data_IF_688508226511
#
_entry.id   IF_688508226511
#
_cell.length_a   1.000
_cell.length_b   1.000
_cell.length_c   1.000
_cell.angle_alpha   90.00
_cell.angle_beta   90.00
_cell.angle_gamma   90.00
#
_symmetry.space_group_name_H-M   'P 1'
#
loop_
_entity.id
_entity.type
_entity.pdbx_description
1 polymer ?
#
# COMPACT_ATOMS: atom_id res chain seq x y z
N UNK A 1 53.19 6.36 -26.34
CA UNK A 1 53.70 4.45 -26.19
C UNK A 1 53.90 4.37 -24.35
N UNK A 2 53.57 3.33 -23.36
CA UNK A 2 52.28 2.57 -23.68
C UNK A 2 51.72 2.42 -22.13
N UNK A 3 50.35 1.79 -21.95
CA UNK A 3 49.83 1.68 -20.46
C UNK A 3 50.28 0.80 -20.02
N UNK A 4 50.92 0.95 -18.93
CA UNK A 4 51.02 0.24 -17.81
C UNK A 4 49.34 -0.33 -16.62
N UNK A 5 49.13 -1.31 -16.71
CA UNK A 5 47.55 -2.52 -16.11
C UNK A 5 48.61 -3.08 -14.88
N UNK A 6 47.99 -2.54 -13.94
CA UNK A 6 48.30 -3.19 -12.94
C UNK A 6 47.21 -2.80 -11.22
N UNK A 7 46.21 -3.07 -11.15
CA UNK A 7 45.01 -3.38 -9.76
C UNK A 7 45.82 -4.83 -10.24
N UNK A 8 45.22 -5.83 -9.10
CA UNK A 8 44.57 -5.20 -7.93
C UNK A 8 44.86 -6.32 -6.38
N UNK A 9 43.99 -5.73 -5.60
CA UNK A 9 43.96 -5.77 -3.83
C UNK A 9 44.77 -5.56 -3.12
N UNK A 10 44.47 -4.81 -2.33
CA UNK A 10 45.12 -4.63 -1.13
C UNK A 10 45.43 -3.45 -0.40
N UNK A 11 44.15 -3.21 0.24
CA UNK A 11 43.44 -2.04 1.47
C UNK A 11 41.92 -2.06 2.03
N UNK A 12 41.41 -2.95 2.05
CA UNK A 12 40.33 -3.48 3.05
C UNK A 12 40.95 -2.73 4.23
N UNK A 13 41.40 -1.50 4.44
CA UNK A 13 41.34 -0.72 5.80
C UNK A 13 40.82 0.68 5.84
N UNK A 14 39.29 0.74 6.39
CA UNK A 14 39.14 1.82 6.25
C UNK A 14 38.42 2.15 7.20
N UNK A 15 38.87 2.84 8.03
CA UNK A 15 38.67 2.97 9.62
C UNK A 15 37.78 3.71 9.94
N UNK A 16 37.38 2.47 11.25
CA UNK A 16 36.06 3.19 11.83
C UNK A 16 35.97 4.53 12.39
N UNK A 17 35.38 5.12 12.07
CA UNK A 17 35.10 6.13 12.86
C UNK A 17 34.28 7.95 11.71
N UNK A 18 33.78 7.57 11.37
CA UNK A 18 33.20 9.28 10.54
C UNK A 18 31.61 8.89 10.99
N UNK A 19 30.93 9.57 11.66
CA UNK A 19 29.52 9.40 12.10
C UNK A 19 28.94 9.99 10.74
N UNK A 20 28.59 10.32 10.19
CA UNK A 20 28.24 11.08 9.00
C UNK A 20 28.97 10.39 7.76
N UNK A 21 29.46 9.70 7.39
CA UNK A 21 29.59 8.96 6.42
C UNK A 21 28.39 7.47 5.61
N UNK A 22 28.18 6.92 7.19
CA UNK A 22 27.75 6.00 7.18
C UNK A 22 25.85 6.08 6.28
N UNK A 23 25.21 6.94 6.86
CA UNK A 23 23.49 7.55 5.51
C UNK A 23 24.42 7.78 3.92
N UNK A 24 25.30 8.63 4.14
CA UNK A 24 25.74 8.93 2.33
C UNK A 24 25.97 7.37 1.93
N UNK A 25 26.11 6.61 2.37
CA UNK A 25 27.42 5.28 1.79
C UNK A 25 25.82 4.30 1.67
N UNK A 26 24.42 4.53 2.68
CA UNK A 26 23.58 3.62 2.25
C UNK A 26 22.27 4.49 1.34
N UNK A 27 22.15 5.64 1.60
CA UNK A 27 21.63 6.63 0.16
C UNK A 27 22.28 5.93 -1.50
N UNK A 28 23.75 6.32 -1.14
CA UNK A 28 24.45 5.85 -2.50
C UNK A 28 23.93 4.32 -3.29
N UNK A 29 24.30 3.48 -2.10
CA UNK A 29 23.97 2.54 -2.22
C UNK A 29 22.63 1.92 -2.95
N UNK A 30 21.60 2.43 -2.06
CA UNK A 30 19.97 2.40 -2.68
C UNK A 30 19.83 3.31 -4.24
N UNK A 31 20.23 4.62 -4.04
CA UNK A 31 20.21 5.09 -5.74
C UNK A 31 20.44 4.07 -6.60
N UNK A 32 22.15 3.24 -6.43
CA UNK A 32 22.78 2.77 -7.38
C UNK A 32 21.85 1.46 -8.15
N UNK A 33 21.20 0.63 -6.52
CA UNK A 33 20.10 -0.18 -7.01
C UNK A 33 18.72 0.31 -7.57
N UNK A 34 18.42 1.58 -7.31
CA UNK A 34 17.49 1.50 -8.28
C UNK A 34 17.17 1.92 -9.56
N UNK A 35 18.80 2.40 -9.82
CA UNK A 35 19.34 2.56 -11.00
C UNK A 35 19.69 1.57 -11.72
N UNK A 36 19.71 0.51 -10.94
CA UNK A 36 20.44 -0.36 -11.90
C UNK A 36 18.92 -1.72 -12.20
N UNK A 37 17.69 -1.34 -11.05
CA UNK A 37 16.74 -1.81 -11.67
C UNK A 37 16.04 -1.23 -12.55
N UNK A 38 15.94 0.23 -12.56
CA UNK A 38 15.47 1.44 -14.09
C UNK A 38 15.81 0.64 -15.14
N UNK A 39 17.34 0.41 -15.33
CA UNK A 39 18.18 -0.07 -16.54
C UNK A 39 18.37 -1.81 -16.57
N UNK A 40 17.92 -2.44 -15.72
CA UNK A 40 17.58 -3.95 -16.18
C UNK A 40 16.19 -4.18 -16.48
N UNK A 41 15.24 -3.18 -16.47
CA UNK A 41 13.78 -3.32 -16.19
C UNK A 41 13.45 -3.01 -17.93
N UNK A 42 14.12 -1.90 -18.37
CA UNK A 42 13.95 -1.27 -19.86
C UNK A 42 14.65 -2.53 -21.05
N UNK A 43 15.67 -3.29 -19.97
CA UNK A 43 16.80 -4.21 -21.25
C UNK A 43 15.39 -5.92 -21.07
N UNK A 44 14.56 -5.83 -20.28
CA UNK A 44 13.94 -7.14 -19.97
C UNK A 44 12.49 -6.68 -20.67
N UNK A 45 12.16 -5.28 -21.21
CA UNK A 45 11.11 -5.15 -21.63
C UNK A 45 10.19 -5.84 -22.65
N UNK A 46 11.42 -6.46 -23.14
CA UNK A 46 10.82 -7.31 -24.36
C UNK A 46 10.24 -8.39 -24.25
N UNK A 47 10.51 -8.93 -22.75
CA UNK A 47 10.19 -10.21 -22.37
C UNK A 47 8.35 -9.99 -21.93
N UNK A 48 8.16 -10.93 -22.38
CA UNK A 48 6.64 -10.81 -21.97
C UNK A 48 6.14 -11.41 -20.51
N UNK A 49 7.29 -12.13 -19.86
CA UNK A 49 7.79 -12.51 -18.64
C UNK A 49 7.62 -11.65 -17.08
N UNK A 50 8.63 -10.39 -17.68
CA UNK A 50 9.21 -9.63 -16.84
C UNK A 50 8.60 -8.14 -16.41
N UNK A 51 7.65 -7.98 -15.64
CA UNK A 51 7.31 -6.73 -15.34
C UNK A 51 8.78 -5.84 -14.70
N UNK A 52 8.45 -4.85 -15.07
CA UNK A 52 9.45 -3.72 -13.88
C UNK A 52 9.45 -4.18 -11.96
N UNK A 53 8.39 -4.86 -11.88
CA UNK A 53 8.02 -4.60 -10.39
C UNK A 53 8.80 -6.24 -10.05
N UNK A 54 8.33 -7.11 -11.04
CA UNK A 54 9.22 -8.41 -10.52
C UNK A 54 10.61 -8.37 -10.95
N UNK A 55 11.17 -7.47 -11.64
CA UNK A 55 12.72 -7.31 -11.64
C UNK A 55 13.14 -6.78 -10.33
N UNK A 56 12.49 -5.72 -10.05
CA UNK A 56 12.93 -4.99 -8.81
C UNK A 56 13.00 -5.67 -7.57
N UNK A 57 11.74 -6.16 -7.40
CA UNK A 57 11.60 -7.52 -6.61
C UNK A 57 13.17 -8.47 -6.20
N UNK A 58 12.98 -9.21 -7.32
CA UNK A 58 14.26 -10.05 -7.72
C UNK A 58 15.34 -9.40 -7.67
N UNK A 59 15.67 -7.81 -8.15
CA UNK A 59 16.92 -7.51 -7.52
C UNK A 59 17.12 -7.12 -6.08
N UNK A 60 15.87 -6.87 -5.63
CA UNK A 60 16.06 -6.69 -3.77
C UNK A 60 16.08 -7.94 -3.58
N UNK A 61 15.65 -8.89 -3.93
CA UNK A 61 16.24 -9.96 -2.83
C UNK A 61 17.40 -10.42 -3.18
N UNK A 62 18.15 -10.75 -4.56
CA UNK A 62 19.68 -10.47 -4.68
C UNK A 62 20.67 -10.00 -3.57
N UNK A 63 19.87 -8.56 -3.70
CA UNK A 63 20.67 -7.86 -3.00
C UNK A 63 20.93 -7.83 -1.53
N UNK A 64 19.40 -8.96 -0.91
CA UNK A 64 19.44 -9.23 0.65
C UNK A 64 20.11 -10.24 0.48
N UNK A 65 20.48 -11.17 -0.48
CA UNK A 65 21.54 -12.30 -0.02
C UNK A 65 22.73 -12.27 -0.22
N UNK A 66 23.12 -11.13 -1.09
CA UNK A 66 24.20 -10.42 -0.81
C UNK A 66 24.96 -9.83 0.09
N UNK A 67 24.39 -8.51 0.98
CA UNK A 67 24.57 -7.99 2.21
C UNK A 67 24.21 -9.41 3.19
N UNK A 68 23.65 -10.19 3.26
CA UNK A 68 23.87 -11.70 4.41
C UNK A 68 24.95 -11.86 4.18
N UNK A 69 25.26 -12.50 3.01
CA UNK A 69 26.83 -13.13 2.63
C UNK A 69 27.87 -12.59 3.22
N UNK A 70 27.61 -11.24 2.66
CA UNK A 70 28.99 -10.85 3.25
C UNK A 70 29.04 -10.35 4.83
N UNK A 71 27.87 -9.76 5.21
CA UNK A 71 27.57 -9.82 6.67
C UNK A 71 27.91 -11.06 7.69
N UNK A 72 28.09 -11.91 7.10
CA UNK A 72 28.36 -13.16 7.96
C UNK A 72 27.43 -13.73 8.89
N UNK A 73 25.91 -13.10 8.44
CA UNK A 73 24.85 -13.42 9.32
C UNK A 73 24.70 -12.55 10.48
N UNK A 74 25.43 -11.51 10.44
CA UNK A 74 24.83 -10.22 11.32
C UNK A 74 23.99 -9.35 10.95
N UNK A 75 23.30 -9.21 11.87
CA UNK A 75 22.00 -8.02 11.38
C UNK A 75 22.76 -6.61 10.88
N UNK A 76 22.31 -6.39 9.66
CA UNK A 76 22.63 -5.07 8.70
C UNK A 76 21.81 -4.32 9.01
N UNK A 77 21.72 -3.67 10.05
CA UNK A 77 20.30 -2.47 9.89
C UNK A 77 19.86 -1.45 8.72
N UNK A 78 20.29 -2.21 7.60
CA UNK A 78 20.20 -1.63 6.23
C UNK A 78 19.00 -2.50 5.58
N UNK A 79 18.67 -3.66 6.28
CA UNK A 79 17.49 -4.80 5.86
C UNK A 79 16.66 -3.82 6.36
N UNK A 80 16.44 -3.45 7.77
CA UNK A 80 15.10 -3.41 8.21
C UNK A 80 14.36 -2.31 7.78
N UNK A 81 12.92 -2.88 7.24
CA UNK A 81 11.76 -2.00 6.97
C UNK A 81 11.26 -1.13 7.91
N UNK A 82 11.84 0.46 7.46
CA UNK A 82 10.98 1.82 7.93
C UNK A 82 9.60 2.21 7.44
N UNK A 83 8.96 1.56 8.27
CA UNK A 83 7.13 2.09 7.94
C UNK A 83 6.85 3.85 7.89
N UNK A 84 7.55 4.25 8.59
CA UNK A 84 7.37 6.14 8.33
C UNK A 84 8.32 6.23 7.34
N UNK A 85 9.21 5.96 6.30
CA UNK A 85 9.44 5.91 5.33
C UNK A 85 8.53 6.02 4.12
N UNK A 86 7.56 4.44 4.65
CA UNK A 86 7.02 3.89 3.54
C UNK A 86 5.54 4.64 3.49
N UNK A 87 5.47 4.60 4.29
CA UNK A 87 3.95 5.61 4.40
C UNK A 87 4.22 7.12 4.25
N UNK A 88 4.73 7.56 4.84
CA UNK A 88 4.64 8.81 4.78
C UNK A 88 5.49 9.78 3.51
N UNK A 89 6.61 8.82 2.72
CA UNK A 89 7.13 9.59 1.02
C UNK A 89 7.02 8.89 0.34
N UNK A 90 6.67 7.51 0.41
CA UNK A 90 6.61 6.41 -1.02
C UNK A 90 5.03 5.93 -1.58
N UNK A 91 3.87 5.70 0.07
CA UNK A 91 3.00 5.74 -0.46
C UNK A 91 2.12 6.79 -1.52
N UNK A 92 2.04 8.29 -0.56
CA UNK A 92 1.05 9.42 -1.58
C UNK A 92 1.47 9.15 -2.40
N UNK A 93 2.87 9.94 -3.01
CA UNK A 93 3.12 9.58 -4.58
C UNK A 93 1.82 9.02 -5.54
N UNK A 94 2.20 7.63 -4.88
CA UNK A 94 1.31 6.30 -5.87
C UNK A 94 0.10 6.28 -5.85
N UNK A 95 -0.77 6.71 -4.39
CA UNK A 95 -2.37 6.97 -4.15
C UNK A 95 -2.44 7.84 -5.07
N UNK A 96 -1.89 9.22 -5.14
CA UNK A 96 -2.39 10.25 -5.50
C UNK A 96 -2.22 10.17 -6.92
N UNK A 97 -1.28 9.67 -7.68
CA UNK A 97 -0.61 9.68 -9.15
C UNK A 97 -2.78 8.33 -9.52
N UNK A 98 -2.41 7.23 -8.60
CA UNK A 98 -3.47 6.91 -9.40
C UNK A 98 -4.63 7.12 -9.25
N UNK A 99 -5.47 8.12 -8.32
CA UNK A 99 -6.41 8.92 -7.71
C UNK A 99 -6.34 10.02 -8.88
N UNK A 100 -5.44 10.99 -9.37
CA UNK A 100 -4.93 11.69 -10.80
C UNK A 100 -5.49 10.69 -11.82
N UNK A 101 -5.05 9.54 -12.29
CA UNK A 101 -5.52 8.96 -13.67
C UNK A 101 -6.40 8.14 -13.73
N UNK A 102 -7.32 7.98 -12.51
CA UNK A 102 -8.54 6.84 -12.64
C UNK A 102 -9.77 7.47 -13.43
N UNK A 103 -10.35 6.44 -14.11
CA UNK A 103 -11.76 6.70 -15.03
C UNK A 103 -12.53 7.02 -14.33
N UNK A 104 -12.90 8.58 -13.47
CA UNK A 104 -13.87 8.99 -12.79
C UNK A 104 -15.19 8.62 -13.14
N UNK A 105 -15.62 8.27 -14.39
CA UNK A 105 -17.03 7.88 -14.88
C UNK A 105 -17.23 6.40 -14.36
N UNK A 106 -16.11 5.64 -15.02
CA UNK A 106 -16.54 4.16 -14.48
C UNK A 106 -16.08 3.74 -13.33
N UNK A 107 -15.27 4.64 -12.27
CA UNK A 107 -14.93 4.76 -10.79
C UNK A 107 -16.46 4.94 -9.87
N UNK A 108 -17.15 6.26 -10.59
CA UNK A 108 -18.35 6.56 -9.65
C UNK A 108 -19.50 5.21 -10.25
N UNK A 109 -19.76 4.89 -11.05
CA UNK A 109 -20.96 3.98 -11.52
C UNK A 109 -20.59 2.68 -10.64
N UNK A 110 -19.40 2.52 -10.42
CA UNK A 110 -19.08 1.29 -9.67
C UNK A 110 -18.91 1.24 -8.51
N UNK A 111 -18.66 2.43 -7.53
CA UNK A 111 -18.60 2.92 -6.50
C UNK A 111 -19.28 2.17 -4.94
N UNK A 112 -20.71 2.12 -5.76
CA UNK A 112 -21.32 1.05 -4.28
C UNK A 112 -20.54 -0.66 -4.50
N UNK A 113 -20.41 -0.85 -5.44
CA UNK A 113 -19.72 -2.17 -5.82
C UNK A 113 -18.56 -1.88 -5.30
N UNK A 114 -17.98 -0.65 -5.05
CA UNK A 114 -16.60 -0.51 -4.85
C UNK A 114 -16.62 -1.02 -2.87
N UNK A 115 -17.59 0.00 -2.33
CA UNK A 115 -17.81 0.11 -1.11
C UNK A 115 -18.09 -0.93 -0.32
N UNK A 116 -18.82 -2.00 -1.19
CA UNK A 116 -19.43 -3.04 -1.09
C UNK A 116 -18.46 -3.86 -0.67
N UNK A 117 -17.40 -4.17 -1.52
CA UNK A 117 -16.37 -4.90 -1.32
C UNK A 117 -15.36 -4.11 -0.20
N UNK A 118 -15.30 -3.37 -0.09
CA UNK A 118 -14.05 -2.59 0.58
C UNK A 118 -14.72 -2.59 2.33
N UNK A 119 -16.06 -2.31 2.29
CA UNK A 119 -16.46 -2.28 3.70
C UNK A 119 -17.38 -3.28 4.49
N UNK A 120 -17.56 -4.28 3.16
CA UNK A 120 -18.56 -5.66 4.07
C UNK A 120 -18.10 -6.48 3.49
N UNK A 121 -16.80 -6.38 2.75
CA UNK A 121 -16.11 -7.74 2.10
C UNK A 121 -15.21 -7.64 3.46
N UNK A 122 -14.81 -6.50 3.89
CA UNK A 122 -13.51 -6.71 4.97
C UNK A 122 -13.96 -6.70 6.37
N UNK A 123 -15.67 -6.46 6.76
CA UNK A 123 -16.22 -7.47 7.85
C UNK A 123 -16.17 -8.79 8.07
N UNK A 124 -16.77 -9.59 6.35
CA UNK A 124 -16.70 -10.79 6.82
C UNK A 124 -15.48 -11.27 6.78
N UNK A 125 -14.03 -11.04 6.04
CA UNK A 125 -13.12 -11.25 5.85
C UNK A 125 -12.66 -11.41 7.69
N UNK A 126 -12.78 -10.13 7.82
CA UNK A 126 -12.47 -10.13 9.75
C UNK A 126 -13.00 -11.14 10.86
N UNK A 127 -14.67 -11.53 10.34
CA UNK A 127 -14.90 -12.21 11.12
C UNK A 127 -14.60 -13.48 10.96
N UNK A 128 -14.06 -14.29 9.67
CA UNK A 128 -13.90 -15.57 9.11
C UNK A 128 -12.16 -15.66 9.64
N UNK A 129 -11.83 -14.40 9.32
CA UNK A 129 -10.23 -14.68 10.06
C UNK A 129 -10.22 -14.56 11.92
N UNK A 130 -10.72 -13.65 12.60
CA UNK A 130 -11.27 -14.22 13.61
C UNK A 130 -11.61 -15.32 14.73
N UNK A 131 -12.94 -15.74 14.14
CA UNK A 131 -13.50 -17.24 14.29
C UNK A 131 -12.58 -18.13 13.82
N UNK A 132 -11.92 -18.55 12.92
CA UNK A 132 -10.92 -19.51 12.60
C UNK A 132 -9.62 -19.57 13.40
N UNK A 133 -9.21 -18.41 13.71
CA UNK A 133 -8.37 -18.35 14.54
C UNK A 133 -8.62 -18.75 15.80
N UNK A 134 -9.66 -18.11 16.58
CA UNK A 134 -9.96 -18.75 18.14
C UNK A 134 -10.51 -20.17 17.95
N UNK A 135 -10.72 -20.89 16.97
CA UNK A 135 -11.07 -21.91 16.52
C UNK A 135 -10.08 -23.26 16.66
N UNK A 136 -9.03 -22.87 15.80
CA UNK A 136 -7.75 -23.66 14.95
C UNK A 136 -6.68 -23.32 15.91
N UNK A 137 -6.47 -22.01 16.29
CA UNK A 137 -5.17 -21.77 17.43
C UNK A 137 -5.62 -22.19 18.32
N UNK A 138 -6.72 -22.50 19.30
CA UNK A 138 -6.86 -23.30 20.27
C UNK A 138 -6.34 -24.24 20.30
N UNK A 139 -6.33 -25.27 19.08
CA UNK A 139 -5.96 -26.88 18.96
C UNK A 139 -4.14 -26.69 19.02
N UNK A 140 -3.38 -25.63 18.52
CA UNK A 140 -1.65 -25.63 18.50
C UNK A 140 -1.33 -24.50 19.75
N UNK A 141 -2.15 -23.14 20.29
CA UNK A 141 -1.31 -22.30 21.05
C UNK A 141 -2.52 -21.79 22.05
N UNK A 142 -2.58 -22.00 23.10
CA UNK A 142 -3.64 -20.77 24.03
C UNK A 142 -3.83 -19.44 23.54
N UNK A 143 -4.32 -19.13 22.77
CA UNK A 143 -4.05 -17.62 21.89
C UNK A 143 -5.18 -16.96 22.75
N UNK A 144 -4.72 -15.50 22.98
CA UNK A 144 -6.14 -15.03 24.26
C UNK A 144 -6.73 -14.15 23.10
N UNK A 145 -8.04 -13.87 23.47
CA UNK A 145 -9.42 -14.10 22.34
C UNK A 145 -8.82 -12.42 21.90
N UNK A 146 -8.17 -11.65 22.73
CA UNK A 146 -7.86 -10.05 21.99
C UNK A 146 -6.92 -10.65 21.02
N UNK A 147 -5.80 -11.18 20.86
CA UNK A 147 -4.46 -11.16 20.12
C UNK A 147 -5.57 -12.23 18.75
N UNK A 148 -6.11 -12.85 18.92
CA UNK A 148 -7.50 -13.38 17.63
C UNK A 148 -8.25 -12.81 17.09
N UNK A 149 -8.87 -11.04 17.69
CA UNK A 149 -9.53 -10.21 17.21
C UNK A 149 -8.55 -9.38 16.62
N UNK A 150 -6.92 -8.85 16.87
CA UNK A 150 -6.65 -7.69 16.61
C UNK A 150 -6.10 -8.49 15.39
N UNK A 151 -5.41 -9.46 15.11
CA UNK A 151 -4.97 -10.63 14.00
C UNK A 151 -6.60 -10.58 12.86
N UNK A 152 -7.50 -10.34 12.96
CA UNK A 152 -8.38 -10.77 12.06
C UNK A 152 -8.54 -9.32 11.60
N UNK A 153 -8.39 -8.23 12.40
CA UNK A 153 -8.51 -7.18 11.93
C UNK A 153 -7.41 -6.53 10.78
N UNK A 154 -5.96 -6.81 11.66
CA UNK A 154 -4.94 -6.31 11.18
C UNK A 154 -4.76 -7.17 9.62
N UNK A 155 -4.69 -8.96 9.24
CA UNK A 155 -5.50 -9.65 8.06
C UNK A 155 -6.24 -9.20 7.61
N UNK A 156 -7.18 -8.46 7.76
CA UNK A 156 -8.32 -7.93 6.94
C UNK A 156 -8.20 -6.84 5.52
N UNK A 157 -7.21 -5.76 6.10
CA UNK A 157 -6.42 -5.07 5.17
C UNK A 157 -5.63 -5.91 3.78
N UNK A 158 -5.89 -5.20 2.93
CA UNK A 158 -5.66 -5.82 1.85
C UNK A 158 -4.27 -4.46 1.10
N UNK A 159 -3.63 -5.11 0.27
CA UNK A 159 -2.48 -3.96 -0.55
C UNK A 159 -3.31 -4.02 -1.84
N UNK A 160 -4.08 -2.73 -2.35
CA UNK A 160 -4.60 -2.44 -3.88
C UNK A 160 -2.84 -1.78 -4.76
N UNK A 161 -2.16 -1.26 -4.34
CA UNK A 161 -1.07 -0.54 -5.09
C UNK A 161 -0.10 -1.71 -5.45
N UNK A 162 0.40 -2.87 -4.63
CA UNK A 162 1.24 -4.05 -5.61
C UNK A 162 0.47 -5.03 -6.25
N UNK A 163 -1.28 -4.42 -7.07
CA UNK A 163 -1.78 -5.65 -7.55
C UNK A 163 -1.95 -4.45 -8.67
N UNK A 164 -2.00 -3.32 -8.52
CA UNK A 164 -1.92 -2.15 -9.66
C UNK A 164 -1.05 -2.17 -10.78
N UNK A 165 0.39 -3.05 -10.16
CA UNK A 165 1.26 -2.90 -11.01
C UNK A 165 1.41 -3.86 -12.00
N UNK A 166 0.42 -4.70 -11.59
CA UNK A 166 0.37 -5.98 -12.59
C UNK A 166 -1.05 -5.72 -13.65
N UNK A 167 -2.29 -4.94 -12.96
CA UNK A 167 -3.30 -4.73 -13.56
C UNK A 167 -2.91 -3.08 -14.52
N UNK A 168 -3.05 -3.12 -15.67
CA UNK A 168 -3.16 -1.97 -16.13
C UNK A 168 -4.75 -1.16 -16.36
N UNK A 169 -4.48 -0.09 -16.56
CA UNK A 169 -5.36 0.57 -16.19
C UNK A 169 -6.03 0.88 -17.86
N UNK A 170 -5.46 0.59 -19.02
CA UNK A 170 -5.94 1.16 -20.04
C UNK A 170 -6.63 -0.48 -20.26
N UNK A 171 -5.82 -1.35 -20.27
CA UNK A 171 -6.73 -2.47 -21.03
C UNK A 171 -7.84 -3.75 -20.09
N UNK A 172 -7.99 -3.08 -18.58
CA UNK A 172 -8.50 -3.48 -18.39
C UNK A 172 -9.60 -2.91 -16.99
N UNK A 173 -10.10 -1.25 -17.52
CA UNK A 173 -10.05 -0.24 -16.93
C UNK A 173 -11.42 -0.55 -15.52
N UNK A 174 -12.06 -1.44 -15.63
CA UNK A 174 -13.48 -1.82 -14.68
C UNK A 174 -12.25 -2.70 -13.70
N UNK A 175 -11.85 -3.70 -13.67
CA UNK A 175 -11.08 -4.18 -12.78
C UNK A 175 -10.12 -3.91 -11.82
N UNK A 176 -9.40 -2.95 -12.68
CA UNK A 176 -8.35 -1.52 -12.31
C UNK A 176 -9.31 -1.02 -10.84
N UNK A 177 -10.05 -0.39 -11.51
CA UNK A 177 -10.98 0.47 -10.45
C UNK A 177 -11.77 -0.58 -9.11
N UNK A 178 -12.20 -1.44 -9.70
CA UNK A 178 -12.45 -2.32 -8.46
C UNK A 178 -11.49 -2.69 -7.30
N UNK A 179 -10.69 -3.06 -7.72
CA UNK A 179 -9.05 -3.87 -6.63
C UNK A 179 -8.76 -2.56 -6.22
N UNK A 180 -8.62 -1.67 -6.95
CA UNK A 180 -7.83 -0.20 -6.34
C UNK A 180 -8.57 0.63 -5.22
N UNK A 181 -9.88 0.82 -5.95
CA UNK A 181 -10.92 1.57 -5.10
C UNK A 181 -11.64 0.68 -3.86
N UNK A 182 -11.78 -0.70 -3.99
CA UNK A 182 -11.76 -1.68 -2.77
C UNK A 182 -10.82 -1.54 -1.74
N UNK A 183 -9.34 -1.46 -2.03
CA UNK A 183 -7.74 -1.44 -0.81
C UNK A 183 -8.25 -0.13 -0.68
N UNK A 184 -8.98 1.30 -0.90
CA UNK A 184 -8.65 2.33 -0.38
C UNK A 184 -9.44 2.40 0.68
N UNK A 185 -11.12 1.87 0.77
CA UNK A 185 -12.32 1.36 1.52
C UNK A 185 -11.38 0.72 2.63
N UNK A 186 -10.96 -0.28 2.16
CA UNK A 186 -10.71 -1.68 3.35
C UNK A 186 -9.64 -1.04 3.99
N UNK A 187 -8.65 -0.11 3.91
CA UNK A 187 -7.72 -0.19 4.55
C UNK A 187 -7.75 1.34 5.54
N UNK A 188 -9.12 2.29 5.33
CA UNK A 188 -9.90 2.85 6.37
C UNK A 188 -10.45 2.00 6.95
N UNK A 189 -11.07 1.17 6.71
CA UNK A 189 -12.64 0.33 7.05
C UNK A 189 -11.39 -1.04 8.31
N UNK A 190 -10.07 -0.95 8.09
CA UNK A 190 -9.36 -2.16 8.49
C UNK A 190 -8.96 -0.97 10.14
N UNK A 191 -8.44 0.31 9.78
CA UNK A 191 -8.22 1.09 10.35
C UNK A 191 -9.17 1.17 11.60
N UNK A 192 -10.34 1.48 11.10
CA UNK A 192 -11.57 2.06 12.38
C UNK A 192 -12.06 0.52 13.06
N UNK A 193 -11.59 -0.20 12.58
CA UNK A 193 -12.18 -2.00 12.97
C UNK A 193 -11.05 -1.99 14.20
N UNK A 194 -9.42 -2.00 13.77
CA UNK A 194 -8.57 -1.88 14.71
C UNK A 194 -8.66 -0.85 16.05
N UNK A 195 -8.64 0.14 15.95
CA UNK A 195 -9.43 1.05 16.99
C UNK A 195 -10.13 1.56 17.52
N UNK A 196 -11.05 0.33 17.33
CA UNK A 196 -12.50 0.14 17.83
C UNK A 196 -12.21 -1.22 18.91
N UNK A 197 -11.21 -1.88 18.17
CA UNK A 197 -10.66 -3.44 19.02
C UNK A 197 -9.83 -2.83 20.34
N UNK A 198 -8.96 -1.84 19.81
CA UNK A 198 -8.61 -1.27 21.37
C UNK A 198 -9.16 -0.32 22.20
N UNK A 199 -10.39 0.08 21.64
CA UNK A 199 -11.45 1.15 22.54
C UNK A 199 -12.46 0.57 23.44
N UNK A 200 -12.79 -0.81 22.72
CA UNK A 200 -14.15 -1.71 23.39
C UNK A 200 -13.86 -3.04 24.32
N UNK A 201 -13.94 -3.01 25.36
CA UNK A 201 -14.23 -4.42 25.79
C UNK A 201 -14.69 -5.64 25.32
N UNK A 202 -14.29 -6.44 25.08
CA UNK A 202 -14.93 -7.30 23.88
C UNK A 202 -15.40 -8.65 24.67
N UNK A 203 -15.44 -8.18 25.79
CA UNK A 203 -16.10 -9.32 27.12
C UNK A 203 -17.55 -9.09 26.94
N UNK A 204 -18.26 -7.84 26.72
CA UNK A 204 -19.86 -7.50 26.23
C UNK A 204 -20.10 -6.87 24.67
N UNK A 205 -19.87 -8.15 23.66
CA UNK A 205 -20.56 -7.62 22.06
C UNK A 205 -22.11 -7.15 22.21
N UNK A 206 -22.86 -5.71 22.52
CA UNK A 206 -23.59 -5.44 21.83
C UNK A 206 -24.19 -4.61 20.82
N UNK A 207 -25.34 -4.71 20.45
CA UNK A 207 -25.42 -4.58 19.10
C UNK A 207 -24.96 -2.66 19.34
N UNK A 208 -25.09 -2.13 20.19
CA UNK A 208 -24.30 -0.58 20.00
C UNK A 208 -23.17 -0.53 19.85
N UNK A 209 -22.26 -1.40 20.06
CA UNK A 209 -20.71 -1.30 19.76
C UNK A 209 -21.02 -1.71 17.79
N UNK A 210 -21.86 -2.55 16.99
CA UNK A 210 -22.06 -2.49 15.68
C UNK A 210 -22.23 -1.02 14.81
N UNK A 211 -23.32 -0.29 15.91
CA UNK A 211 -23.91 0.61 15.47
C UNK A 211 -22.84 1.91 15.84
N UNK A 212 -22.08 1.59 17.06
CA UNK A 212 -20.84 2.98 16.88
C UNK A 212 -19.84 2.94 15.99
N UNK A 213 -19.45 1.08 15.38
CA UNK A 213 -18.28 0.77 14.63
C UNK A 213 -18.88 1.46 13.05
N UNK A 214 -20.25 1.03 12.63
CA UNK A 214 -20.74 2.27 11.89
C UNK A 214 -20.77 3.45 11.88
N UNK A 215 -21.40 4.05 13.09
CA UNK A 215 -20.85 5.55 12.39
C UNK A 215 -19.42 5.94 12.76
N UNK A 216 -18.48 5.46 13.26
CA UNK A 216 -17.10 5.88 13.29
C UNK A 216 -16.60 5.30 11.91
N UNK A 217 -16.90 4.35 11.29
CA UNK A 217 -16.57 4.36 9.55
C UNK A 217 -17.10 5.48 8.88
N UNK A 218 -18.71 5.59 9.23
CA UNK A 218 -19.31 6.77 8.25
C UNK A 218 -17.87 8.03 8.67
N UNK A 219 -18.45 7.98 9.77
CA UNK A 219 -17.78 10.04 10.21
C UNK A 219 -16.12 9.89 9.65
N UNK A 220 -15.50 8.69 9.89
CA UNK A 220 -13.92 8.72 9.07
C UNK A 220 -14.03 8.83 7.32
N UNK A 221 -14.93 7.81 6.88
CA UNK A 221 -15.06 8.11 5.50
C UNK A 221 -15.32 9.62 5.05
N UNK A 222 -16.53 10.15 5.49
CA UNK A 222 -17.11 11.30 5.24
C UNK A 222 -15.99 12.60 5.48
N UNK A 223 -15.99 12.16 6.50
CA UNK A 223 -14.71 13.41 7.09
C UNK A 223 -13.17 13.20 6.35
N UNK A 224 -12.57 12.32 6.01
CA UNK A 224 -11.66 11.96 4.55
C UNK A 224 -12.07 12.48 3.96
N UNK A 225 -13.22 12.06 3.07
CA UNK A 225 -13.41 12.70 1.65
C UNK A 225 -14.33 14.14 1.26
N UNK A 226 -14.39 14.75 2.39
CA UNK A 226 -14.72 16.12 2.70
C UNK A 226 -13.37 17.23 2.85
N UNK A 227 -12.54 16.54 4.01
CA UNK A 227 -11.10 17.02 3.76
C UNK A 227 -9.99 16.94 2.37
N UNK A 228 -10.45 15.96 2.00
CA UNK A 228 -9.78 15.94 0.27
C UNK A 228 -10.40 17.01 -0.77
N UNK A 229 -11.95 17.00 -0.31
CA UNK A 229 -12.31 18.60 -1.31
C UNK A 229 -12.35 19.66 -1.03
N UNK A 230 -11.91 19.65 0.29
CA UNK A 230 -11.72 21.38 1.15
C UNK A 230 -10.27 21.88 0.67
N UNK A 231 -9.46 21.01 0.58
CA UNK A 231 -7.92 21.35 0.49
C UNK A 231 -8.02 22.13 -1.05
N UNK A 232 -8.79 21.27 -1.69
CA UNK A 232 -8.96 21.62 -3.33
C UNK A 232 -9.68 23.24 -3.63
N UNK A 233 -10.85 23.35 -2.45
CA UNK A 233 -11.31 24.58 -2.41
C UNK A 233 -9.91 25.51 -1.97
N UNK A 234 -9.30 25.24 -0.95
CA UNK A 234 -8.06 26.17 -0.73
C UNK A 234 -7.12 26.41 -1.82
N UNK A 235 -6.65 25.42 -2.61
CA UNK A 235 -6.15 25.57 -3.88
C UNK A 235 -6.55 26.33 -4.91
N UNK A 236 -7.62 26.00 -5.12
CA UNK A 236 -9.01 26.96 -5.66
C UNK A 236 -9.13 28.43 -5.94
N UNK A 237 -8.79 28.91 -4.69
CA UNK A 237 -8.91 30.02 -3.90
C UNK A 237 -7.48 30.56 -3.85
N UNK A 238 -6.76 29.68 -4.03
CA UNK A 238 -4.92 30.26 -4.01
C UNK A 238 -4.56 30.42 -5.13
N UNK A 239 -5.06 29.69 -6.24
CA UNK A 239 -4.46 30.17 -7.40
C UNK A 239 -5.71 30.94 -8.15
N UNK A 240 -6.67 31.40 -7.52
CA UNK A 240 -7.74 32.49 -7.65
C UNK A 240 -6.93 33.59 -7.60
N UNK A 241 -6.28 33.70 -6.47
CA UNK A 241 -5.65 34.81 -5.72
C UNK A 241 -4.24 34.99 -6.11
N UNK A 242 -3.55 34.01 -6.66
CA UNK A 242 -2.40 34.27 -7.31
C UNK A 242 -2.77 34.03 -9.06
N UNK A 243 -3.59 34.43 -9.63
CA UNK A 243 -4.13 34.74 -10.90
C UNK A 243 -3.09 36.19 -11.47
N UNK A 244 -2.33 36.57 -10.60
CA UNK A 244 -1.54 37.48 -11.64
C UNK A 244 0.29 36.56 -11.79
N UNK A 245 0.03 35.67 -11.59
CA UNK A 245 1.27 34.57 -11.65
C UNK A 245 0.81 33.12 -13.25
N UNK A 246 -0.07 33.01 -13.92
CA UNK A 246 -0.44 32.44 -14.52
C UNK A 246 0.22 32.23 -15.81
N UNK A 247 1.60 32.33 -15.74
CA UNK A 247 2.19 32.33 -16.69
C UNK A 247 3.42 31.01 -16.62
N UNK A 248 4.13 30.17 -15.19
CA UNK A 248 4.72 29.33 -15.08
C UNK A 248 4.18 28.00 -14.58
N UNK A 249 4.52 27.14 -15.89
CA UNK A 249 3.94 26.19 -15.39
C UNK A 249 4.65 25.24 -14.18
N UNK A 250 5.59 25.56 -14.15
CA UNK A 250 6.46 24.62 -13.04
C UNK A 250 6.09 25.08 -11.39
N UNK A 251 5.43 26.25 -11.43
CA UNK A 251 4.52 26.80 -9.83
C UNK A 251 3.29 26.20 -9.56
N UNK A 252 2.84 25.85 -11.09
CA UNK A 252 1.41 25.51 -10.97
C UNK A 252 1.18 23.55 -10.22
N UNK A 253 2.55 23.11 -11.21
CA UNK A 253 2.82 21.70 -11.05
C UNK A 253 3.24 21.26 -9.36
N UNK A 254 4.34 22.64 -9.19
CA UNK A 254 5.05 22.51 -7.95
C UNK A 254 4.01 22.08 -6.32
N UNK A 255 2.86 23.41 -6.77
CA UNK A 255 1.62 23.67 -5.86
C UNK A 255 0.61 22.27 -5.68
N UNK A 256 0.41 22.06 -6.79
CA UNK A 256 -0.23 20.33 -7.13
C UNK A 256 0.15 19.38 -5.92
N UNK A 257 1.91 19.23 -6.13
CA UNK A 257 2.21 18.47 -5.65
C UNK A 257 2.48 18.44 -4.03
N UNK A 258 3.01 19.68 -3.99
CA UNK A 258 2.63 20.28 -2.45
C UNK A 258 1.30 20.07 -1.51
N UNK A 259 0.07 20.71 -2.45
CA UNK A 259 -0.93 20.36 -1.81
C UNK A 259 -1.75 18.58 -1.82
N UNK A 260 -1.08 18.07 -2.65
CA UNK A 260 -1.32 16.38 -2.85
C UNK A 260 -0.81 16.09 -1.43
N UNK A 261 0.26 16.37 -0.92
CA UNK A 261 1.58 16.17 0.33
C UNK A 261 0.57 16.47 1.59
N UNK A 262 0.35 17.90 1.56
CA UNK A 262 -0.16 18.35 2.72
C UNK A 262 -1.61 17.91 3.29
N UNK A 263 -2.57 17.45 1.95
CA UNK A 263 -3.66 16.34 2.50
C UNK A 263 -3.56 15.49 2.92
N UNK A 264 -2.37 14.12 2.73
CA UNK A 264 -2.15 13.53 3.43
C UNK A 264 -1.53 13.86 4.69
N UNK A 265 -0.54 14.52 5.17
CA UNK A 265 -0.17 14.86 6.40
C UNK A 265 -1.09 15.48 7.12
N UNK A 266 -2.59 16.14 6.70
CA UNK A 266 -3.26 16.65 7.54
C UNK A 266 -4.33 15.82 7.84
N UNK A 267 -4.46 14.95 6.84
CA UNK A 267 -5.37 13.64 7.37
C UNK A 267 -4.80 13.05 8.78
N UNK A 268 -3.92 12.33 8.57
CA UNK A 268 -2.78 11.75 9.48
C UNK A 268 -2.95 12.31 11.05
N UNK A 269 -2.50 14.27 11.05
CA UNK A 269 -2.37 14.50 12.28
C UNK A 269 -4.04 14.75 12.50
N UNK A 270 -4.72 14.70 11.90
CA UNK A 270 -6.37 14.49 12.31
C UNK A 270 -6.80 12.80 12.72
N UNK A 271 -6.21 12.02 13.18
CA UNK A 271 -6.50 10.87 13.23
C UNK A 271 -7.23 10.02 11.80
N UNK A 272 -7.33 10.91 10.74
CA UNK A 272 -8.34 10.32 9.89
C UNK A 272 -7.39 9.05 8.64
N UNK A 273 -7.91 9.18 7.77
CA UNK A 273 -7.55 8.04 7.15
C UNK A 273 -6.80 8.71 5.66
N UNK A 274 -5.40 8.92 5.76
CA UNK A 274 -4.52 9.93 4.94
C UNK A 274 -4.81 9.33 3.45
N UNK A 275 -4.48 7.63 3.05
CA UNK A 275 -4.69 7.23 1.74
C UNK A 275 -6.20 7.57 1.32
N UNK A 276 -7.04 7.77 2.32
CA UNK A 276 -8.76 8.12 1.48
C UNK A 276 -8.32 9.33 1.35
N UNK A 277 -8.14 10.68 1.76
CA UNK A 277 -7.78 11.75 1.77
C UNK A 277 -6.98 12.08 0.39
N UNK A 278 -5.65 11.29 0.12
CA UNK A 278 -5.06 11.55 -0.91
C UNK A 278 -5.40 11.00 -1.99
N UNK A 279 -6.13 10.11 -2.24
CA UNK A 279 -6.76 9.73 -3.20
C UNK A 279 -8.07 10.47 -3.92
N UNK A 280 -8.77 11.18 -3.11
CA UNK A 280 -9.98 11.87 -3.50
C UNK A 280 -9.35 13.21 -3.49
N UNK A 281 -8.38 13.03 -2.85
CA UNK A 281 -7.68 14.62 -3.51
C UNK A 281 -7.26 14.40 -4.80
N UNK A 282 -7.00 13.86 -5.08
CA UNK A 282 -6.35 13.18 -6.60
C UNK A 282 -7.03 13.22 -7.76
N UNK A 283 -8.40 12.32 -7.08
CA UNK A 283 -9.82 12.18 -8.20
C UNK A 283 -10.03 13.87 -8.71
N UNK A 284 -10.78 14.56 -7.84
CA UNK A 284 -10.99 15.90 -7.50
C UNK A 284 -9.88 16.68 -8.30
N UNK A 285 -8.74 16.79 -7.92
CA UNK A 285 -7.76 17.51 -8.85
C UNK A 285 -7.90 17.20 -9.89
N UNK A 286 -7.80 16.06 -10.48
CA UNK A 286 -7.78 15.71 -11.95
C UNK A 286 -8.78 16.10 -12.34
N UNK A 287 -9.98 16.67 -12.14
CA UNK A 287 -11.09 17.15 -12.65
C UNK A 287 -10.64 18.66 -12.94
N UNK A 288 -10.45 19.32 -12.24
CA UNK A 288 -9.96 20.86 -11.67
C UNK A 288 -8.57 20.56 -13.07
N UNK A 289 -7.54 20.18 -12.78
CA UNK A 289 -6.95 20.25 -13.78
C UNK A 289 -7.08 20.46 -15.11
N UNK A 290 -7.94 19.29 -15.76
CA UNK A 290 -8.45 19.77 -17.11
C UNK A 290 -9.68 20.93 -17.46
N UNK A 291 -9.91 21.50 -16.40
CA UNK A 291 -10.64 22.93 -16.83
C UNK A 291 -9.76 23.98 -16.67
N UNK A 292 -8.77 24.23 -15.53
CA UNK A 292 -8.31 25.39 -14.88
C UNK A 292 -6.93 25.96 -15.35
N UNK A 293 -5.97 24.61 -15.76
CA UNK A 293 -4.48 24.19 -16.14
C UNK A 293 -4.35 24.54 -18.05
N UNK A 294 -3.18 25.33 -17.81
CA UNK A 294 -2.47 25.57 -18.83
C UNK A 294 -2.35 24.17 -19.91
N UNK A 295 -2.66 24.09 -20.99
CA UNK A 295 -2.30 22.86 -21.49
C UNK A 295 -0.49 21.86 -21.35
N UNK A 296 0.43 22.55 -21.50
CA UNK A 296 1.44 22.39 -21.59
C UNK A 296 1.56 21.75 -19.96
N UNK A 297 1.42 22.61 -18.64
CA UNK A 297 0.88 21.93 -17.50
C UNK A 297 0.21 21.10 -17.22
N UNK A 298 -0.66 20.31 -17.74
CA UNK A 298 -1.48 19.62 -17.56
C UNK A 298 -0.75 18.13 -18.14
N UNK A 299 0.44 18.31 -19.23
CA UNK A 299 0.91 17.33 -19.77
C UNK A 299 2.11 17.30 -19.25
N UNK A 300 2.28 18.17 -18.50
CA UNK A 300 3.52 18.27 -17.46
C UNK A 300 3.18 17.71 -16.09
N UNK A 301 2.21 17.73 -15.39
CA UNK A 301 1.77 17.47 -14.61
C UNK A 301 1.53 15.68 -14.53
N UNK A 302 0.97 15.38 -15.57
CA UNK A 302 0.75 13.98 -16.04
C UNK A 302 2.05 12.99 -15.86
N UNK A 303 2.77 13.43 -16.57
CA UNK A 303 4.39 12.64 -16.10
C UNK A 303 4.93 12.68 -15.66
N UNK A 304 4.93 14.46 -14.78
CA UNK A 304 5.91 14.24 -13.43
C UNK A 304 4.96 13.23 -12.26
N UNK A 305 3.70 13.28 -12.38
CA UNK A 305 3.49 12.30 -11.01
C UNK A 305 3.27 10.31 -11.71
N UNK A 306 3.07 10.63 -12.98
CA UNK A 306 3.78 9.35 -12.75
C UNK A 306 5.13 8.49 -13.04
N UNK A 307 6.05 9.73 -12.81
CA UNK A 307 7.98 9.14 -12.84
C UNK A 307 7.23 8.83 -11.51
N UNK A 308 6.95 10.16 -10.53
CA UNK A 308 7.20 9.79 -8.69
C UNK A 308 6.93 8.43 -8.26
N UNK A 309 5.50 8.06 -9.23
CA UNK A 309 4.44 6.99 -8.73
C UNK A 309 5.57 5.73 -8.87
N UNK A 310 5.85 6.07 -10.37
CA UNK A 310 7.22 5.02 -10.86
C UNK A 310 8.06 4.76 -9.98
N UNK A 311 8.51 5.73 -9.48
CA UNK A 311 10.37 5.34 -8.66
C UNK A 311 9.91 5.11 -7.32
N UNK A 312 8.69 5.49 -6.76
CA UNK A 312 8.22 5.08 -5.33
C UNK A 312 7.85 3.60 -5.74
N UNK A 313 7.27 3.09 -6.41
CA UNK A 313 6.82 1.80 -6.68
C UNK A 313 7.63 0.71 -6.58
N UNK A 314 8.99 1.03 -7.41
CA UNK A 314 10.58 0.45 -7.69
C UNK A 314 11.07 0.05 -6.66
N UNK A 315 11.09 1.69 -5.24
CA UNK A 315 11.65 1.48 -4.40
C UNK A 315 10.75 0.43 -3.49
N UNK A 316 9.61 0.44 -3.42
CA UNK A 316 8.96 -0.58 -2.70
C UNK A 316 9.20 -1.97 -2.60
N UNK A 317 9.03 -2.17 -3.72
CA UNK A 317 9.74 -3.92 -4.38
C UNK A 317 10.98 -4.05 -3.78
N UNK A 318 11.84 -3.25 -4.49
CA UNK A 318 13.48 -3.47 -3.88
C UNK A 318 13.56 -3.48 -2.57
N UNK A 319 13.69 -2.74 -1.58
CA UNK A 319 12.77 -2.61 -0.33
C UNK A 319 12.38 -4.26 -0.08
N UNK A 320 11.07 -3.85 0.00
CA UNK A 320 10.06 -5.17 0.30
C UNK A 320 11.42 -7.08 -0.19
N UNK A 321 11.18 -6.46 -1.35
CA UNK A 321 12.91 -8.09 -1.42
C UNK A 321 13.96 -7.90 -0.59
N UNK A 322 14.29 -7.12 -0.28
CA UNK A 322 15.40 -6.79 0.71
C UNK A 322 14.86 -7.55 1.97
N UNK A 323 14.04 -6.93 2.60
CA UNK A 323 13.23 -6.69 4.10
C UNK A 323 12.86 -8.59 4.30
N UNK A 324 12.75 -9.39 3.07
CA UNK A 324 11.97 -10.79 3.01
C UNK A 324 13.33 -11.54 3.49
N UNK A 325 14.94 -11.35 3.81
CA UNK A 325 16.11 -11.88 3.97
C UNK A 325 16.70 -11.37 5.08
N UNK A 326 15.50 -10.71 5.95
CA UNK A 326 16.17 -9.98 7.08
C UNK A 326 15.88 -11.01 8.23
N UNK A 327 17.51 -11.58 8.96
CA UNK A 327 17.89 -12.98 9.60
C UNK A 327 17.44 -12.79 10.70
N UNK A 328 16.39 -11.32 11.33
CA UNK A 328 16.06 -11.70 12.76
C UNK A 328 14.51 -11.92 13.08
N UNK A 329 13.87 -11.94 11.44
CA UNK A 329 12.74 -12.94 11.74
C UNK A 329 12.70 -14.15 10.87
N UNK A 330 13.70 -14.48 10.59
CA UNK A 330 14.09 -15.76 10.39
C UNK A 330 14.68 -16.99 11.48
N UNK A 331 15.35 -15.98 12.83
CA UNK A 331 16.17 -16.41 13.74
C UNK A 331 14.35 -16.81 14.74
N UNK A 332 13.47 -16.36 14.75
CA UNK A 332 12.49 -16.60 15.41
C UNK A 332 11.79 -17.62 14.62
N UNK A 333 11.78 -17.86 13.52
CA UNK A 333 11.11 -18.68 12.76
C UNK A 333 11.72 -20.35 12.89
N UNK A 334 13.48 -20.02 13.28
CA UNK A 334 14.01 -21.32 13.31
C UNK A 334 14.32 -21.77 14.43
N UNK A 335 13.94 -21.34 15.86
CA UNK A 335 13.54 -21.54 17.43
C UNK A 335 12.49 -22.58 17.42
N UNK A 336 11.32 -22.65 16.53
CA UNK A 336 10.12 -23.25 16.36
C UNK A 336 9.22 -23.56 14.98
N UNK A 337 10.20 -24.22 14.11
CA UNK A 337 9.82 -24.44 12.63
C UNK A 337 8.38 -24.83 12.57
N UNK A 338 8.26 -25.64 12.95
CA UNK A 338 7.00 -26.73 13.25
C UNK A 338 5.76 -26.20 13.78
N UNK A 339 5.65 -25.05 15.14
CA UNK A 339 4.89 -24.30 15.50
C UNK A 339 4.84 -23.01 14.20
N UNK A 340 5.85 -22.50 13.91
CA UNK A 340 5.85 -20.95 13.16
C UNK A 340 5.22 -21.97 11.60
N UNK A 341 5.42 -22.79 11.17
CA UNK A 341 4.85 -23.12 10.05
C UNK A 341 3.50 -23.49 10.12
N UNK A 342 2.74 -24.13 10.73
CA UNK A 342 1.64 -24.68 11.43
C UNK A 342 0.68 -23.40 11.38
N UNK A 343 0.94 -22.37 12.82
CA UNK A 343 0.54 -20.86 12.64
C UNK A 343 0.79 -19.80 11.37
N UNK A 344 1.21 -20.14 10.54
CA UNK A 344 1.54 -19.47 9.16
C UNK A 344 0.74 -20.08 7.76
N UNK A 345 0.96 -21.74 8.16
CA UNK A 345 -0.40 -22.50 7.15
C UNK A 345 -1.71 -21.88 7.84
N UNK A 346 -1.89 -22.19 8.94
CA UNK A 346 -3.56 -21.55 9.08
C UNK A 346 -3.98 -20.56 8.94
N UNK A 347 -2.86 -19.19 9.21
CA UNK A 347 -3.35 -18.13 8.79
C UNK A 347 -3.68 -17.59 7.47
N UNK A 348 -2.98 -18.70 6.83
CA UNK A 348 -2.70 -18.27 5.29
C UNK A 348 -4.07 -19.07 4.68
N UNK A 349 -4.34 -19.99 5.16
CA UNK A 349 -5.74 -20.35 4.78
C UNK A 349 -6.68 -20.10 5.01
N UNK A 350 -6.67 -19.45 6.35
CA UNK A 350 -8.09 -18.57 6.95
C UNK A 350 -8.52 -17.26 6.11
N UNK A 351 -7.07 -16.10 5.56
CA UNK A 351 -6.81 -15.32 4.55
C UNK A 351 -7.46 -15.61 3.11
N UNK A 352 -7.43 -16.89 2.69
CA UNK A 352 -7.90 -17.65 1.10
C UNK A 352 -9.31 -17.76 1.53
N UNK A 353 -9.64 -18.39 2.60
CA UNK A 353 -10.81 -18.43 2.94
C UNK A 353 -11.84 -16.85 3.08
N UNK A 354 -11.61 -16.39 4.15
CA UNK A 354 -11.94 -15.13 4.18
C UNK A 354 -12.35 -13.93 3.16
N UNK A 355 -10.90 -14.02 2.17
CA UNK A 355 -11.46 -13.84 0.55
C UNK A 355 -12.24 -14.11 -0.46
N UNK A 356 -12.08 -15.51 -0.19
CA UNK A 356 -13.26 -16.01 -0.79
C UNK A 356 -14.44 -16.15 -0.48
N UNK A 357 -14.89 -16.05 0.67
CA UNK A 357 -15.99 -15.71 1.49
C UNK A 357 -16.65 -14.36 1.27
N UNK A 358 -15.76 -13.61 0.83
CA UNK A 358 -16.08 -11.78 0.96
C UNK A 358 -16.58 -11.71 -0.62
N UNK A 359 -15.49 -12.52 -1.58
CA UNK A 359 -15.46 -11.72 -3.16
C UNK A 359 -16.55 -12.42 -3.96
N UNK A 360 -16.57 -13.79 -4.16
CA UNK A 360 -17.75 -14.36 -4.37
C UNK A 360 -18.83 -14.50 -3.98
N UNK A 361 -19.57 -13.96 -2.69
CA UNK A 361 -21.12 -13.92 -2.86
C UNK A 361 -21.19 -12.53 -2.92
N UNK A 362 -20.12 -11.59 -2.47
CA UNK A 362 -20.59 -10.19 -2.63
C UNK A 362 -20.48 -10.02 -4.54
N UNK A 363 -19.53 -10.45 -5.16
CA UNK A 363 -19.88 -10.56 -6.56
C UNK A 363 -21.22 -11.05 -7.03
N UNK A 364 -21.70 -12.05 -6.55
CA UNK A 364 -22.92 -12.70 -6.93
C UNK A 364 -24.23 -11.64 -6.60
N UNK A 365 -23.99 -10.95 -5.62
CA UNK A 365 -25.02 -9.74 -4.78
C UNK A 365 -24.89 -8.63 -6.09
N UNK A 366 -23.64 -8.53 -6.27
CA UNK A 366 -23.41 -7.26 -7.27
C UNK A 366 -24.03 -7.36 -8.28
N UNK A 367 -24.08 -8.27 -8.76
CA UNK A 367 -24.08 -9.03 -10.25
C UNK A 367 -25.34 -8.93 -10.67
N UNK A 368 -26.41 -8.94 -9.09
CA UNK A 368 -27.99 -8.96 -9.24
C UNK A 368 -28.26 -7.57 -9.43
N UNK A 369 -27.42 -6.58 -9.00
CA UNK A 369 -28.30 -5.13 -8.85
C UNK A 369 -27.31 -4.67 -9.86
N UNK A 370 -26.68 -5.29 -11.15
CA UNK A 370 -26.22 -4.43 -12.47
C UNK A 370 -27.39 -5.21 -13.81
N UNK A 371 -27.63 -3.90 -14.10
CA UNK A 371 -29.14 -3.98 -15.21
C UNK A 371 -28.43 -4.34 -16.55
N UNK A 372 -26.78 -3.84 -16.86
CA UNK A 372 -25.91 -4.44 -18.03
C UNK A 372 -25.17 -5.30 -18.19
N UNK A 373 -25.43 -6.65 -19.16
CA UNK A 373 -24.23 -7.32 -18.89
C UNK A 373 -22.96 -7.33 -19.02
N UNK A 374 -22.60 -6.00 -19.68
CA UNK A 374 -21.40 -5.73 -20.41
C UNK A 374 -20.64 -5.40 -18.25
N UNK A 375 -21.34 -4.84 -17.88
CA UNK A 375 -20.82 -4.44 -16.46
C UNK A 375 -20.89 -5.37 -15.51
N UNK A 376 -21.27 -6.75 -15.53
CA UNK A 376 -21.22 -7.91 -14.98
C UNK A 376 -20.27 -8.40 -14.73
N UNK A 377 -19.60 -8.94 -13.51
CA UNK A 377 -18.35 -9.01 -12.96
C UNK A 377 -18.27 -10.76 -13.45
N UNK A 378 -17.35 -10.97 -14.36
CA UNK A 378 -17.41 -12.28 -14.63
C UNK A 378 -16.71 -13.26 -13.60
N UNK A 379 -16.42 -14.65 -13.56
CA UNK A 379 -16.12 -15.35 -12.96
C UNK A 379 -14.55 -15.50 -13.07
N UNK A 380 -14.06 -15.52 -13.98
CA UNK A 380 -12.51 -15.20 -14.56
C UNK A 380 -12.18 -13.66 -13.74
N UNK A 381 -12.90 -12.87 -13.62
CA UNK A 381 -12.62 -11.75 -12.52
C UNK A 381 -13.05 -11.19 -11.40
N UNK A 382 -13.68 -12.05 -11.21
CA UNK A 382 -13.72 -12.60 -9.62
C UNK A 382 -13.04 -13.31 -9.10
N UNK A 383 -12.20 -14.31 -9.65
CA UNK A 383 -10.81 -14.79 -9.31
C UNK A 383 -9.39 -14.07 -9.28
N UNK A 384 -9.35 -13.10 -10.40
CA UNK A 384 -8.44 -12.03 -10.35
C UNK A 384 -8.89 -11.22 -8.92
N UNK A 385 -9.89 -10.53 -8.64
CA UNK A 385 -10.36 -10.23 -7.18
C UNK A 385 -9.77 -10.80 -6.21
N UNK A 386 -10.25 -11.87 -6.31
CA UNK A 386 -9.83 -12.91 -4.81
C UNK A 386 -8.09 -13.19 -4.93
N UNK A 387 -7.51 -13.50 -5.83
CA UNK A 387 -6.26 -13.49 -5.87
C UNK A 387 -5.57 -12.08 -5.42
N UNK A 388 -5.77 -10.95 -6.13
CA UNK A 388 -5.50 -10.16 -5.96
C UNK A 388 -5.27 -9.22 -4.58
N UNK A 389 -6.55 -9.20 -3.78
CA UNK A 389 -6.80 -9.03 -2.88
C UNK A 389 -5.93 -10.06 -1.61
N UNK A 390 -5.29 -11.39 -2.15
CA UNK A 390 -4.22 -11.85 -1.25
C UNK A 390 -3.10 -10.90 -0.34
N UNK A 391 -2.50 -9.79 -1.56
CA UNK A 391 -1.77 -9.02 -0.94
C UNK A 391 -1.55 -8.51 0.09
N UNK A 392 -1.07 -8.31 0.82
CA UNK A 392 -0.92 -7.33 2.16
C UNK A 392 -0.66 -6.94 2.50
N UNK A 393 -0.61 -5.57 2.61
CA UNK A 393 -0.25 -4.39 2.52
C UNK A 393 0.57 -3.80 3.19
N UNK A 394 1.04 -2.06 3.69
CA UNK A 394 1.50 -1.74 5.17
C UNK A 394 0.52 -1.56 5.97
N UNK A 395 -0.37 -0.78 5.79
CA UNK A 395 -1.44 -0.62 6.50
C UNK A 395 -1.52 -2.53 7.68
N UNK A 396 -1.81 -3.60 7.09
CA UNK A 396 -1.51 -4.52 8.01
C UNK A 396 0.06 -4.35 8.60
N UNK A 397 0.62 -4.14 8.28
CA UNK A 397 2.47 -4.00 9.16
C UNK A 397 1.93 -3.16 10.32
N UNK A 398 1.76 -1.72 9.80
CA UNK A 398 1.44 -0.79 10.93
C UNK A 398 0.42 -1.18 11.88
N UNK A 399 -0.46 -1.55 11.89
CA UNK A 399 -1.52 -2.41 12.72
C UNK A 399 -0.83 -3.23 13.43
N UNK A 400 -0.01 -4.15 13.38
CA UNK A 400 1.00 -5.30 13.49
C UNK A 400 1.44 -4.95 14.71
N UNK A 401 2.80 -3.40 14.01
CA UNK A 401 3.68 -2.97 15.11
C UNK A 401 2.74 -1.99 15.92
N UNK A 402 1.64 -1.55 15.79
CA UNK A 402 1.13 -0.98 16.78
C UNK A 402 0.44 -1.63 17.68
N UNK A 403 0.28 -3.13 17.11
CA UNK A 403 -0.33 -4.04 18.42
C UNK A 403 0.66 -4.58 18.79
N UNK A 404 2.24 -4.93 18.33
CA UNK A 404 3.23 -4.87 19.45
C UNK A 404 3.60 -4.04 20.47
N UNK A 405 3.46 -2.94 20.11
CA UNK A 405 3.65 -1.35 20.91
C UNK A 405 2.99 -1.72 21.98
N UNK A 406 1.49 -1.97 21.91
CA UNK A 406 0.46 -2.19 23.24
C UNK A 406 0.59 -3.06 23.92
N UNK A 407 1.12 -4.17 23.16
CA UNK A 407 1.54 -5.53 24.18
C UNK A 407 2.66 -5.47 24.73
N UNK A 408 3.57 -4.47 24.90
CA UNK A 408 4.61 -4.65 25.46
C UNK A 408 5.33 -5.60 25.47
N UNK A 409 6.05 -6.21 24.66
CA UNK A 409 6.61 -7.38 24.61
C UNK A 409 7.46 -7.65 23.36
#
# INVERSE_FOLDING_TARGET
>A
MGFDWSLPFGGLGGSIGEPDAAPVHSITLFVALLLTCILIGHLLEKSRWMNESITALVIGVVTGILILVTTGGKSSRILIFDEEIFFIYLLPPIIFNAGFQVKKKQFFRNFMTITLFGAVGTLISFVIIFLGLMFLFSLIVSVVVHTSVALGAIFSATDSVCTLQVLSQEDTPLLYSLVFGEGVVNDATSVVLFNAIQRFDLSHITSSIALQLLGSFLYLFFTSTLLGIAKISLYNNLTSLLCNFRHSTDREVSLMMLMAYLSYVMAELFDLSGILTVFFCGIVMSHYTWHNVTESSRVTTKHAFAALSFISEIFIFLYVGMDALDIEKWRIVAKSPATSAGVSSVMLGMVLLGRAASVFPLSFISNLFKKSDNDKIQFKEQIIIWWAGLIRGAVSMALAYNQVKISGR
#
